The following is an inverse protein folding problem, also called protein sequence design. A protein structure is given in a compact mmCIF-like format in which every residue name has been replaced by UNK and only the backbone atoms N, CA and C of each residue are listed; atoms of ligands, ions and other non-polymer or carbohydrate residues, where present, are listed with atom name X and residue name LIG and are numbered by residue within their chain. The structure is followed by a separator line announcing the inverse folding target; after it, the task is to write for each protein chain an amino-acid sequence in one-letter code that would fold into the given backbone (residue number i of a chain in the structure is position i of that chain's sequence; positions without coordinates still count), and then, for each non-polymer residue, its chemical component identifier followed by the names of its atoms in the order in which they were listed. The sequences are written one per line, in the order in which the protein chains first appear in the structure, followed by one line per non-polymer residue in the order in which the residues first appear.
data_IF_436128294136
#
_entry.id   IF_436128294136
#
_cell.length_a   1.000
_cell.length_b   1.000
_cell.length_c   1.000
_cell.angle_alpha   90.00
_cell.angle_beta   90.00
_cell.angle_gamma   90.00
#
_symmetry.space_group_name_H-M   'P 1'
#
loop_
_entity.id
_entity.type
_entity.pdbx_description
1 polymer ?
#
# COMPACT_ATOMS: atom_id res chain seq x y z
N UNK A 1 13.99 47.59 20.64
CA UNK A 1 13.87 47.59 18.96
C UNK A 1 13.02 46.12 18.62
N UNK A 2 12.99 46.88 17.49
CA UNK A 2 12.25 45.70 16.61
C UNK A 2 13.36 44.44 16.50
N UNK A 3 12.90 43.16 16.89
CA UNK A 3 13.88 41.94 16.71
C UNK A 3 14.13 41.66 15.77
N UNK A 4 15.12 40.64 15.59
CA UNK A 4 15.71 40.18 14.50
C UNK A 4 14.52 39.30 13.89
N UNK A 5 14.40 38.72 12.59
CA UNK A 5 13.44 37.36 12.38
C UNK A 5 14.21 36.12 12.98
N UNK A 6 15.53 35.99 13.51
CA UNK A 6 16.02 34.48 13.76
C UNK A 6 15.58 34.77 15.09
N UNK A 7 16.06 36.06 16.08
CA UNK A 7 14.99 35.83 17.23
C UNK A 7 13.69 35.93 17.48
N UNK A 8 12.66 36.25 16.80
CA UNK A 8 11.61 35.23 16.30
C UNK A 8 11.42 33.97 16.29
N UNK A 9 11.85 33.32 15.07
CA UNK A 9 12.34 32.39 14.91
C UNK A 9 12.02 31.16 16.43
N UNK A 10 13.04 31.78 17.22
CA UNK A 10 13.93 31.37 18.48
C UNK A 10 13.14 31.25 19.60
N UNK A 11 11.57 32.39 19.63
CA UNK A 11 10.77 32.57 20.01
C UNK A 11 9.14 31.69 20.10
N UNK A 12 9.37 31.61 18.52
CA UNK A 12 8.48 30.40 18.50
C UNK A 12 8.80 29.25 18.56
N UNK A 13 10.10 28.61 18.24
CA UNK A 13 10.57 27.09 19.36
C UNK A 13 10.60 27.36 21.00
N UNK A 14 10.85 28.30 21.33
CA UNK A 14 10.79 28.09 22.94
C UNK A 14 9.68 28.39 23.62
N UNK A 15 8.39 28.86 22.42
CA UNK A 15 6.75 28.86 22.97
C UNK A 15 6.53 29.89 23.36
N UNK A 16 6.98 31.30 23.52
CA UNK A 16 6.90 32.77 23.36
C UNK A 16 5.72 33.08 22.63
N UNK A 17 4.89 32.51 21.93
CA UNK A 17 4.02 32.57 20.85
C UNK A 17 3.00 34.12 20.61
N UNK A 18 2.78 34.95 21.95
CA UNK A 18 2.91 35.96 22.04
C UNK A 18 3.63 37.40 21.67
N UNK A 19 5.06 37.28 21.45
CA UNK A 19 5.71 37.85 21.58
C UNK A 19 6.33 38.18 20.53
N UNK A 20 6.19 36.22 19.50
CA UNK A 20 6.64 36.49 18.34
C UNK A 20 5.85 37.07 17.13
N UNK A 21 4.20 36.72 17.91
CA UNK A 21 3.58 37.68 16.70
C UNK A 21 3.00 39.12 17.03
N UNK A 22 3.82 39.66 17.94
CA UNK A 22 3.58 40.97 17.81
C UNK A 22 5.11 41.62 16.84
N UNK A 23 6.34 40.67 16.47
CA UNK A 23 7.17 41.00 16.11
C UNK A 23 6.67 40.85 14.74
N UNK A 24 6.29 39.94 14.27
CA UNK A 24 5.28 39.78 12.62
C UNK A 24 4.85 40.50 12.31
N UNK A 25 3.98 41.67 13.04
CA UNK A 25 3.10 42.57 12.34
C UNK A 25 3.78 43.65 12.38
N UNK A 26 5.37 43.42 12.09
CA UNK A 26 6.19 44.60 11.30
C UNK A 26 6.20 44.77 10.03
N UNK A 27 6.19 46.07 9.03
CA UNK A 27 6.16 46.03 7.74
C UNK A 27 7.83 45.25 7.28
N UNK A 28 7.75 44.27 6.04
CA UNK A 28 8.71 43.99 5.27
C UNK A 28 9.20 45.11 4.71
N UNK A 29 10.88 44.94 4.66
CA UNK A 29 11.72 45.98 3.77
C UNK A 29 11.86 45.04 2.15
N UNK A 30 11.66 43.83 2.19
CA UNK A 30 12.40 43.17 1.34
C UNK A 30 11.26 42.23 0.56
N UNK A 31 11.29 41.71 -0.60
CA UNK A 31 10.53 40.53 -0.31
C UNK A 31 10.67 39.39 0.12
N UNK A 32 12.36 38.99 -0.14
CA UNK A 32 12.89 37.95 0.99
C UNK A 32 12.49 38.16 2.28
N UNK A 33 12.41 39.23 2.51
CA UNK A 33 12.16 39.60 4.22
C UNK A 33 10.78 39.30 4.55
N UNK A 34 9.72 39.19 3.02
CA UNK A 34 8.23 39.12 3.52
C UNK A 34 7.65 37.76 3.34
N UNK A 35 8.75 37.34 2.56
CA UNK A 35 8.93 35.66 3.03
C UNK A 35 9.16 35.02 4.28
N UNK A 36 10.49 35.36 4.32
CA UNK A 36 10.56 34.77 5.90
C UNK A 36 9.82 35.18 6.67
N UNK A 37 9.02 36.26 6.85
CA UNK A 37 8.23 36.51 8.31
C UNK A 37 6.86 35.59 8.05
N UNK A 38 6.10 35.46 6.35
CA UNK A 38 5.32 34.68 6.52
C UNK A 38 5.45 32.96 7.01
N UNK A 39 6.76 32.67 6.43
CA UNK A 39 6.89 31.47 7.10
C UNK A 39 7.16 31.56 8.40
N UNK A 40 7.92 31.97 8.83
CA UNK A 40 7.71 32.54 10.56
C UNK A 40 6.01 32.59 11.20
N UNK A 41 5.17 33.26 10.44
CA UNK A 41 3.68 33.06 10.73
C UNK A 41 3.42 31.96 10.64
N UNK A 42 3.58 31.42 9.86
CA UNK A 42 3.01 30.03 9.07
C UNK A 42 3.50 28.66 10.48
N UNK A 43 4.84 28.80 10.84
CA UNK A 43 5.02 28.00 11.79
C UNK A 43 4.66 28.65 12.96
N UNK A 44 4.20 30.05 13.51
CA UNK A 44 3.71 30.30 14.83
C UNK A 44 2.33 29.55 14.68
N UNK A 45 1.32 29.79 13.65
CA UNK A 45 0.15 29.24 13.77
C UNK A 45 -0.19 27.80 14.40
N UNK A 46 1.24 27.07 13.21
CA UNK A 46 1.24 25.75 13.36
C UNK A 46 1.48 25.58 14.84
N UNK A 47 2.19 25.95 15.77
CA UNK A 47 2.74 25.73 17.00
C UNK A 47 1.48 25.75 18.01
N UNK A 48 0.30 26.95 17.35
CA UNK A 48 -0.93 26.90 18.29
C UNK A 48 -2.11 26.24 17.62
N UNK A 49 -1.65 25.17 16.83
CA UNK A 49 -2.92 23.76 16.18
C UNK A 49 -3.72 24.59 15.53
N UNK A 50 -3.21 26.12 14.61
CA UNK A 50 -4.25 26.97 13.87
C UNK A 50 -4.01 26.75 12.55
N UNK A 51 -4.14 25.31 12.01
CA UNK A 51 -3.99 24.75 10.58
C UNK A 51 -4.15 25.78 9.39
N UNK A 52 -5.39 25.97 9.85
CA UNK A 52 -5.66 26.70 8.29
C UNK A 52 -4.85 28.35 7.90
N UNK A 53 -4.58 28.88 8.91
CA UNK A 53 -4.12 30.20 9.46
C UNK A 53 -2.60 29.97 9.04
N UNK A 54 -2.14 28.76 9.60
CA UNK A 54 -0.87 28.14 8.62
C UNK A 54 -0.50 27.96 7.36
N UNK A 55 -1.56 27.05 6.80
CA UNK A 55 -1.56 27.14 4.90
C UNK A 55 -1.62 28.49 4.68
N UNK A 56 -2.45 29.32 4.90
CA UNK A 56 -2.55 30.60 4.87
C UNK A 56 -1.40 31.49 4.58
N UNK A 57 -0.97 31.42 5.75
CA UNK A 57 0.48 31.92 5.60
C UNK A 57 1.59 31.52 4.52
N UNK A 58 1.43 30.37 4.56
CA UNK A 58 2.71 29.89 3.30
C UNK A 58 2.29 29.31 1.95
N UNK A 59 1.00 29.78 2.04
CA UNK A 59 0.21 30.41 0.42
C UNK A 59 0.54 31.64 -0.12
N UNK A 60 0.56 32.47 0.98
CA UNK A 60 1.12 34.10 0.67
C UNK A 60 2.38 33.93 0.44
N UNK A 61 3.32 33.37 1.36
CA UNK A 61 4.57 33.23 0.91
C UNK A 61 4.98 32.58 -0.59
N UNK A 62 4.28 31.45 -0.91
CA UNK A 62 4.59 30.89 -1.89
C UNK A 62 3.72 31.67 -3.31
N UNK A 63 2.70 32.91 -2.86
CA UNK A 63 2.11 33.68 -4.17
C UNK A 63 3.68 34.91 -4.06
N UNK A 64 4.45 34.77 -3.59
CA UNK A 64 5.89 36.08 -3.41
C UNK A 64 7.18 35.18 -4.23
N UNK A 65 7.16 34.13 -3.74
CA UNK A 65 8.38 33.34 -4.19
C UNK A 65 7.94 31.68 -4.67
N UNK A 66 7.87 31.63 -5.68
CA UNK A 66 6.87 30.08 -5.93
C UNK A 66 7.78 29.12 -5.40
N UNK A 67 9.01 29.46 -5.42
CA UNK A 67 10.29 27.73 -5.75
C UNK A 67 11.12 28.27 -4.15
N UNK A 68 10.07 28.94 -3.37
CA UNK A 68 10.09 28.73 -1.42
C UNK A 68 10.19 27.27 -0.83
N UNK A 69 11.43 26.48 -1.26
CA UNK A 69 11.68 24.74 -0.74
C UNK A 69 11.32 24.96 0.51
N UNK A 70 11.38 25.80 1.81
CA UNK A 70 10.90 25.47 3.08
C UNK A 70 9.18 25.55 3.46
N UNK A 71 8.61 26.54 2.52
CA UNK A 71 7.36 26.87 2.29
C UNK A 71 6.25 26.22 1.77
N UNK A 72 6.94 25.67 0.76
CA UNK A 72 6.72 24.39 0.48
C UNK A 72 6.39 22.81 0.92
N UNK A 73 7.48 23.09 1.77
CA UNK A 73 7.59 21.46 2.97
C UNK A 73 6.46 21.49 4.01
N UNK A 74 6.49 22.91 4.63
CA UNK A 74 5.72 22.83 5.58
C UNK A 74 4.05 22.82 5.09
N UNK A 75 3.62 23.27 3.97
CA UNK A 75 2.62 23.26 3.34
C UNK A 75 2.28 22.37 3.04
N UNK A 76 3.34 21.06 2.68
CA UNK A 76 3.03 19.87 1.95
C UNK A 76 2.21 19.14 3.31
N UNK A 77 3.56 19.18 4.32
CA UNK A 77 3.24 18.36 5.58
C UNK A 77 1.80 18.84 6.08
N UNK A 78 1.22 19.89 5.98
CA UNK A 78 0.12 20.19 6.30
C UNK A 78 -1.35 19.49 5.55
N UNK A 79 -0.80 19.72 3.87
CA UNK A 79 -1.52 19.04 3.21
C UNK A 79 -1.55 17.33 3.51
N UNK A 80 -0.48 16.78 3.92
CA UNK A 80 -0.83 15.14 4.54
C UNK A 80 -1.17 15.04 5.33
N UNK A 81 -0.87 15.89 6.43
CA UNK A 81 -1.92 15.84 7.83
C UNK A 81 -3.33 15.57 7.82
N UNK A 82 -4.23 16.29 6.74
CA UNK A 82 -5.73 16.30 6.27
C UNK A 82 -5.79 15.40 5.47
N UNK A 83 -5.13 14.58 4.80
CA UNK A 83 -5.29 13.57 3.44
C UNK A 83 -5.57 14.22 1.96
N UNK A 84 -4.96 15.45 1.67
CA UNK A 84 -4.82 16.25 0.57
C UNK A 84 -3.45 15.87 -0.28
N UNK A 85 -3.58 14.40 -0.70
CA UNK A 85 -2.71 13.66 -0.83
C UNK A 85 -1.78 14.23 -2.09
N UNK A 86 -2.83 14.84 -2.98
CA UNK A 86 -2.64 15.52 -4.71
C UNK A 86 -1.62 17.05 -4.24
N UNK A 87 -1.95 17.51 -3.36
CA UNK A 87 -1.90 18.86 -2.96
C UNK A 87 0.13 18.19 -2.65
N UNK A 88 -0.36 17.58 -1.57
CA UNK A 88 0.77 17.65 -0.83
C UNK A 88 1.87 16.79 -1.78
N UNK A 89 2.13 16.03 -2.89
CA UNK A 89 3.10 15.43 -3.26
C UNK A 89 3.23 16.77 -4.43
N UNK A 90 2.17 17.48 -4.93
CA UNK A 90 2.87 18.63 -5.82
C UNK A 90 3.80 19.52 -4.97
N UNK A 91 3.50 19.86 -3.71
CA UNK A 91 4.33 20.45 -2.79
C UNK A 91 5.48 20.07 -2.37
N UNK A 92 5.76 18.73 -2.15
CA UNK A 92 6.86 17.92 -2.31
C UNK A 92 7.59 17.56 -3.59
N UNK A 93 6.73 17.83 -4.70
CA UNK A 93 7.90 17.49 -5.69
C UNK A 93 8.92 19.18 -6.02
N UNK A 94 8.30 20.07 -5.56
CA UNK A 94 8.58 21.66 -5.90
C UNK A 94 9.77 21.49 -4.62
N UNK A 95 10.11 21.07 -3.31
CA UNK A 95 11.14 21.03 -2.65
C UNK A 95 12.20 20.12 -3.44
N UNK A 96 11.52 19.15 -4.19
CA UNK A 96 12.87 18.54 -4.72
C UNK A 96 13.55 18.75 -6.10
N UNK A 97 13.08 19.73 -6.44
CA UNK A 97 13.26 20.34 -7.95
C UNK A 97 14.93 21.44 -7.58
N UNK A 98 14.71 21.52 -6.97
CA UNK A 98 16.04 23.01 -6.66
C UNK A 98 16.43 22.15 -5.01
N UNK A 99 18.36 22.11 -5.29
CA UNK A 99 19.08 22.18 -3.96
C UNK A 99 18.93 23.36 -3.33
N UNK A 100 18.93 23.35 -1.33
CA UNK A 100 19.13 21.91 -1.17
C UNK A 100 18.19 21.59 -0.78
N UNK A 101 18.23 20.02 -1.45
CA UNK A 101 17.05 19.11 -1.26
C UNK A 101 16.95 18.58 0.13
N UNK A 102 15.55 18.80 0.43
CA UNK A 102 15.48 18.26 2.05
C UNK A 102 14.99 16.68 1.93
N UNK A 103 16.31 16.12 2.82
CA UNK A 103 16.17 14.45 3.15
C UNK A 103 14.56 14.24 3.33
N UNK A 104 13.98 15.15 4.36
CA UNK A 104 12.98 14.91 4.97
C UNK A 104 11.78 14.98 4.16
N UNK A 105 11.68 15.93 2.64
CA UNK A 105 10.77 15.99 2.05
C UNK A 105 11.05 14.88 1.03
N UNK A 106 12.06 14.21 0.27
CA UNK A 106 12.35 13.24 0.08
C UNK A 106 12.06 11.56 0.61
N UNK A 107 11.88 11.59 2.15
CA UNK A 107 11.09 10.26 2.69
C UNK A 107 9.78 10.35 2.38
N UNK A 108 9.15 11.68 2.75
CA UNK A 108 7.55 11.81 2.81
C UNK A 108 7.26 11.57 1.15
N UNK A 109 7.29 12.17 0.35
CA UNK A 109 7.38 11.89 -1.07
C UNK A 109 7.78 10.57 -1.02
N UNK A 110 8.14 10.19 -0.87
CA UNK A 110 8.12 8.41 -0.73
C UNK A 110 7.23 7.90 -0.61
N UNK A 111 6.86 7.55 0.56
CA UNK A 111 5.67 7.44 1.58
C UNK A 111 4.17 7.71 0.70
N UNK A 112 4.09 9.24 0.32
CA UNK A 112 2.79 9.35 -0.51
C UNK A 112 3.13 8.66 -1.63
N UNK A 113 4.11 8.90 -2.19
CA UNK A 113 3.94 7.89 -3.57
C UNK A 113 3.38 6.69 -3.75
N UNK A 114 4.03 6.01 -2.51
CA UNK A 114 3.41 4.23 -2.17
C UNK A 114 1.95 4.28 -1.90
N UNK A 115 1.44 5.60 -1.11
CA UNK A 115 0.21 5.16 -0.70
C UNK A 115 -0.59 5.58 -1.89
N UNK A 116 -0.09 5.73 -2.81
CA UNK A 116 -1.01 5.94 -4.59
C UNK A 116 -0.89 5.16 -5.55
N UNK A 117 -0.28 4.40 -5.27
CA UNK A 117 0.75 3.20 -5.52
C UNK A 117 1.81 3.82 -6.99
N UNK A 118 2.44 4.70 -6.74
CA UNK A 118 3.87 5.32 -8.03
C UNK A 118 4.87 4.83 -6.96
N UNK A 119 5.29 3.08 -6.97
CA UNK A 119 6.24 2.80 -6.87
C UNK A 119 7.54 3.00 -7.14
N UNK A 120 7.74 3.00 -8.39
CA UNK A 120 8.82 3.25 -8.66
C UNK A 120 9.78 5.16 -8.39
N UNK A 121 8.74 5.86 -8.21
CA UNK A 121 9.13 7.28 -8.26
C UNK A 121 9.08 7.55 -6.80
N UNK A 122 8.31 6.29 -5.90
CA UNK A 122 8.92 6.07 -4.03
C UNK A 122 10.18 5.66 -4.04
N UNK A 123 10.55 4.84 -5.04
CA UNK A 123 12.22 4.02 -4.81
C UNK A 123 13.01 5.34 -5.48
N UNK A 124 12.99 6.13 -6.55
CA UNK A 124 14.22 7.28 -6.67
C UNK A 124 14.10 8.04 -5.84
N UNK A 125 13.11 8.12 -4.74
CA UNK A 125 13.22 9.62 -3.86
C UNK A 125 13.59 8.64 -2.37
N UNK A 126 13.89 7.26 -2.28
CA UNK A 126 15.01 6.50 -1.24
C UNK A 126 16.17 6.35 -1.64
N UNK A 127 16.47 5.93 -2.94
CA UNK A 127 17.96 5.74 -3.33
C UNK A 127 18.20 7.02 -3.63
N UNK A 128 17.78 8.33 -4.03
CA UNK A 128 18.06 9.86 -4.21
C UNK A 128 18.79 10.29 -2.82
N UNK A 129 18.20 9.67 -1.58
CA UNK A 129 18.32 9.77 0.01
C UNK A 129 19.54 8.88 0.07
N UNK A 130 19.81 7.88 -0.17
CA UNK A 130 20.92 6.83 0.07
C UNK A 130 22.32 7.21 -0.87
N UNK A 131 22.18 7.61 -2.20
CA UNK A 131 23.12 7.91 -2.84
C UNK A 131 23.99 9.18 -2.19
N UNK A 132 23.62 10.46 -1.16
CA UNK A 132 23.84 11.25 -0.61
C UNK A 132 24.65 10.59 0.95
N UNK A 133 23.36 9.63 1.53
CA UNK A 133 23.46 8.96 3.18
C UNK A 133 23.21 7.42 3.02
N UNK A 134 24.12 6.91 2.31
CA UNK A 134 24.00 5.28 2.75
C UNK A 134 23.87 4.85 3.41
N UNK A 135 23.85 5.31 4.85
CA UNK A 135 23.02 4.68 6.17
C UNK A 135 22.14 5.24 6.70
N UNK A 136 21.23 5.81 6.14
CA UNK A 136 20.04 6.25 6.35
C UNK A 136 19.25 5.82 6.52
N UNK A 137 18.83 5.70 8.07
CA UNK A 137 17.92 4.51 9.29
C UNK A 137 16.65 4.42 8.26
N UNK A 138 16.33 5.55 8.05
CA UNK A 138 14.69 5.64 7.49
C UNK A 138 14.52 5.15 6.09
N UNK A 139 15.43 5.69 5.20
CA UNK A 139 15.44 5.63 4.05
C UNK A 139 16.04 4.07 3.52
N UNK A 140 16.93 3.02 4.14
CA UNK A 140 17.05 2.14 4.32
C UNK A 140 15.51 1.28 4.80
N UNK A 141 14.71 1.39 5.41
CA UNK A 141 13.60 0.74 6.34
C UNK A 141 12.77 1.07 5.55
N UNK A 142 12.47 2.12 4.96
CA UNK A 142 11.05 2.36 3.96
C UNK A 142 11.75 1.67 2.09
N UNK A 143 12.94 1.69 1.48
CA UNK A 143 13.31 0.94 0.87
C UNK A 143 12.84 -0.79 1.01
N UNK A 144 13.26 -1.12 2.48
CA UNK A 144 13.44 -2.57 2.50
C UNK A 144 11.72 -3.08 2.29
N UNK A 145 11.02 -1.86 3.28
CA UNK A 145 9.36 -2.02 3.11
C UNK A 145 9.01 -2.02 1.40
N UNK A 146 9.11 -0.67 0.89
CA UNK A 146 8.50 -0.56 -0.98
C UNK A 146 9.36 -1.93 -1.43
N UNK A 147 10.33 -2.98 -1.34
CA UNK A 147 10.77 -3.81 -1.87
C UNK A 147 9.23 -4.73 -1.16
N UNK A 148 9.61 -4.97 -0.05
CA UNK A 148 8.79 -6.01 0.25
C UNK A 148 6.93 -5.92 -0.63
N UNK A 149 6.36 -4.72 -0.64
CA UNK A 149 5.48 -4.39 -1.14
C UNK A 149 5.32 -4.27 -2.51
N UNK A 150 6.29 -4.27 -3.39
CA UNK A 150 6.66 -4.17 -5.05
C UNK A 150 6.94 -5.73 -5.24
N UNK A 151 7.13 -6.81 -4.03
CA UNK A 151 7.57 -7.81 -4.17
C UNK A 151 6.24 -8.61 -4.15
N UNK A 152 5.43 -8.05 -3.09
CA UNK A 152 4.04 -8.91 -2.96
C UNK A 152 3.04 -8.28 -4.49
N UNK A 153 2.82 -7.25 -4.49
CA UNK A 153 2.51 -6.66 -6.06
C UNK A 153 2.75 -7.37 -7.36
N UNK A 154 4.67 -7.26 -7.52
CA UNK A 154 5.15 -8.52 -8.01
C UNK A 154 5.17 -10.04 -6.82
N UNK A 155 4.21 -10.01 -6.73
CA UNK A 155 3.38 -11.44 -6.69
C UNK A 155 2.81 -12.10 -8.18
N UNK A 156 2.89 -10.96 -9.34
CA UNK A 156 3.38 -11.41 -10.42
C UNK A 156 4.94 -11.52 -10.21
N UNK A 157 5.75 -12.36 -9.74
CA UNK A 157 6.94 -12.41 -9.51
C UNK A 157 7.93 -12.32 -10.60
N UNK A 158 8.81 -11.81 -10.81
CA UNK A 158 9.97 -12.12 -12.10
C UNK A 158 10.78 -12.59 -11.36
N UNK A 159 10.89 -13.68 -10.83
CA UNK A 159 11.29 -14.70 -10.20
C UNK A 159 10.73 -16.39 -11.22
N UNK A 160 9.66 -15.84 -11.82
CA UNK A 160 9.03 -17.44 -12.34
C UNK A 160 9.32 -16.99 -13.42
N UNK A 161 10.48 -16.64 -13.40
CA UNK A 161 11.22 -17.64 -14.81
C UNK A 161 11.10 -19.15 -15.24
N UNK A 162 9.62 -19.45 -14.98
CA UNK A 162 9.68 -20.54 -15.12
C UNK A 162 8.26 -21.13 -15.32
N UNK A 163 7.15 -20.62 -16.76
CA UNK A 163 7.42 -20.12 -17.37
C UNK A 163 6.10 -19.69 -18.87
N UNK A 164 7.02 -18.60 -19.33
CA UNK A 164 6.21 -18.62 -20.72
C UNK A 164 4.76 -19.49 -21.10
N UNK A 165 3.82 -19.28 -20.32
CA UNK A 165 2.49 -20.36 -20.47
C UNK A 165 1.32 -19.41 -21.01
N UNK A 166 1.36 -17.59 -20.57
CA UNK A 166 0.00 -16.64 -21.08
C UNK A 166 0.04 -16.64 -22.19
N UNK A 167 1.17 -17.08 -23.28
CA UNK A 167 1.04 -17.50 -24.88
C UNK A 167 0.32 -18.81 -25.12
N UNK A 168 0.74 -19.99 -24.80
CA UNK A 168 0.82 -21.34 -24.39
C UNK A 168 -1.02 -21.55 -24.38
N UNK A 169 -1.31 -21.08 -23.21
CA UNK A 169 -2.81 -21.09 -23.24
C UNK A 169 -3.86 -20.50 -23.78
N UNK A 170 -3.49 -20.00 -24.86
CA UNK A 170 -4.49 -19.09 -25.96
C UNK A 170 -3.75 -19.69 -27.02
N UNK A 171 -2.93 -20.45 -27.43
CA UNK A 171 -2.75 -21.28 -28.52
C UNK A 171 -3.53 -22.11 -28.90
N UNK A 172 -3.97 -21.80 -30.45
CA UNK A 172 -5.11 -22.82 -30.85
C UNK A 172 -4.65 -24.17 -31.53
N UNK A 173 -4.90 -24.97 -30.56
CA UNK A 173 -4.93 -26.68 -31.12
C UNK A 173 -4.86 -26.95 -32.65
N UNK A 174 -5.29 -25.84 -33.55
CA UNK A 174 -5.26 -25.95 -34.29
C UNK A 174 -3.79 -25.93 -35.43
N UNK A 175 -2.98 -25.07 -34.48
CA UNK A 175 -1.61 -24.85 -35.17
C UNK A 175 -0.55 -26.08 -34.42
N UNK A 176 -1.06 -27.52 -34.27
CA UNK A 176 -0.37 -28.48 -33.34
C UNK A 176 -0.49 -29.57 -34.65
N UNK A 177 0.40 -30.61 -35.19
CA UNK A 177 0.70 -31.60 -35.39
C UNK A 177 -0.32 -33.25 -35.20
N UNK A 178 -1.11 -32.98 -34.79
CA UNK A 178 -2.47 -33.93 -34.18
C UNK A 178 -3.28 -34.62 -35.26
N UNK A 179 -2.93 -35.85 -35.02
CA UNK A 179 -3.78 -36.55 -35.83
C UNK A 179 -5.65 -36.31 -36.02
N UNK A 180 -6.11 -36.75 -37.78
CA UNK A 180 -7.27 -36.06 -37.97
C UNK A 180 -8.26 -35.97 -36.84
N UNK A 181 -7.81 -37.56 -36.15
CA UNK A 181 -8.74 -38.59 -35.70
C UNK A 181 -8.74 -37.70 -33.66
N UNK A 182 -7.28 -37.24 -33.42
CA UNK A 182 -7.35 -36.38 -32.12
C UNK A 182 -8.42 -34.87 -32.18
N UNK A 183 -7.79 -34.40 -33.69
CA UNK A 183 -8.46 -33.03 -34.00
C UNK A 183 -10.04 -33.27 -34.11
N UNK A 184 -10.42 -34.12 -34.49
CA UNK A 184 -11.91 -33.57 -35.00
C UNK A 184 -12.61 -34.39 -33.46
N UNK A 185 -12.27 -35.42 -32.73
CA UNK A 185 -12.15 -35.18 -31.11
C UNK A 185 -12.75 -34.05 -29.93
N UNK A 186 -11.43 -33.17 -30.12
CA UNK A 186 -11.78 -31.82 -29.60
C UNK A 186 -12.10 -31.15 -29.67
N UNK A 187 -12.85 -30.93 -31.22
CA UNK A 187 -13.13 -30.03 -31.74
C UNK A 187 -15.27 -30.64 -31.98
N UNK A 188 -15.35 -31.74 -31.39
CA UNK A 188 -16.68 -32.20 -30.78
C UNK A 188 -16.56 -32.16 -29.41
N UNK A 189 -15.79 -31.78 -28.50
CA UNK A 189 -15.51 -31.36 -27.23
C UNK A 189 -15.44 -29.98 -27.09
N UNK A 190 -15.55 -29.08 -28.27
CA UNK A 190 -15.84 -27.54 -28.12
C UNK A 190 -13.69 -27.20 -27.41
N UNK A 191 -13.28 -28.09 -27.54
CA UNK A 191 -11.62 -27.64 -26.86
C UNK A 191 -11.10 -27.17 -28.04
N UNK A 192 -10.54 -25.97 -28.07
CA UNK A 192 -10.10 -25.00 -28.96
C UNK A 192 -8.73 -24.86 -28.81
N UNK A 193 -8.99 -24.09 -27.51
CA UNK A 193 -7.04 -24.42 -27.13
C UNK A 193 -6.26 -25.11 -26.00
N UNK A 194 -4.89 -24.82 -26.22
CA UNK A 194 -4.30 -25.49 -24.97
C UNK A 194 -4.93 -25.64 -23.56
N UNK A 195 -5.01 -24.50 -23.22
CA UNK A 195 -5.92 -23.58 -21.73
C UNK A 195 -7.51 -24.93 -21.66
N UNK A 196 -7.63 -25.29 -22.64
CA UNK A 196 -9.18 -25.62 -22.75
C UNK A 196 -8.94 -26.91 -22.35
N UNK A 197 -7.68 -27.91 -22.58
CA UNK A 197 -7.33 -29.27 -22.36
C UNK A 197 -7.01 -29.16 -21.17
N UNK A 198 -6.20 -28.30 -20.25
CA UNK A 198 -5.58 -28.47 -18.94
C UNK A 198 -7.08 -28.41 -17.93
N UNK A 199 -8.03 -27.97 -18.26
CA UNK A 199 -9.19 -27.67 -17.44
C UNK A 199 -9.84 -29.06 -17.52
N UNK A 200 -9.84 -30.24 -18.80
CA UNK A 200 -10.26 -31.18 -18.26
C UNK A 200 -9.20 -32.30 -17.80
N UNK A 201 -10.18 -33.30 -17.18
CA UNK A 201 -9.18 -34.50 -16.74
C UNK A 201 -8.81 -35.79 -17.83
N UNK A 202 -8.18 -36.66 -17.79
CA UNK A 202 -7.83 -38.11 -18.48
C UNK A 202 -9.19 -38.75 -19.09
N UNK A 203 -9.58 -39.05 -17.44
CA UNK A 203 -10.92 -39.81 -17.64
C UNK A 203 -11.76 -39.51 -18.45
N UNK A 204 -12.01 -37.99 -18.45
CA UNK A 204 -13.38 -36.84 -19.30
C UNK A 204 -13.30 -37.17 -20.29
N UNK A 205 -12.04 -37.15 -20.68
CA UNK A 205 -11.47 -37.46 -22.39
C UNK A 205 -11.86 -38.80 -22.59
N UNK A 206 -11.45 -39.97 -21.90
CA UNK A 206 -11.63 -41.09 -22.21
C UNK A 206 -13.02 -41.61 -22.46
N UNK A 207 -14.01 -40.39 -21.68
CA UNK A 207 -15.12 -40.88 -21.62
C UNK A 207 -16.43 -40.77 -22.70
N UNK A 208 -15.62 -39.66 -23.70
CA UNK A 208 -16.34 -39.89 -24.92
C UNK A 208 -16.00 -40.56 -26.13
N UNK A 209 -17.35 -40.37 -26.69
CA UNK A 209 -17.31 -41.32 -27.43
C UNK A 209 -16.38 -40.81 -28.92
N UNK A 210 -15.35 -42.32 -29.17
CA UNK A 210 -14.42 -42.27 -30.63
C UNK A 210 -12.93 -41.32 -29.75
N UNK A 211 -13.26 -41.03 -28.91
CA UNK A 211 -11.79 -40.46 -28.17
C UNK A 211 -11.02 -42.31 -27.35
N UNK A 212 -10.24 -42.56 -27.76
CA UNK A 212 -8.87 -43.51 -27.66
C UNK A 212 -7.81 -43.07 -26.74
N UNK A 213 -6.93 -44.05 -26.71
CA UNK A 213 -5.68 -44.19 -25.80
C UNK A 213 -4.38 -43.66 -26.58
N UNK A 214 -4.67 -43.83 -27.68
CA UNK A 214 -3.67 -43.38 -29.05
C UNK A 214 -3.93 -41.45 -29.04
N UNK A 215 -5.13 -41.02 -29.03
CA UNK A 215 -5.41 -39.70 -29.17
C UNK A 215 -5.03 -38.83 -27.59
N UNK A 216 -5.63 -39.75 -26.74
CA UNK A 216 -4.87 -39.31 -25.42
C UNK A 216 -3.07 -39.43 -25.49
N UNK A 217 -2.59 -40.13 -25.80
CA UNK A 217 -0.76 -40.25 -25.79
C UNK A 217 -0.17 -39.13 -26.43
N UNK A 218 -1.17 -38.78 -27.87
CA UNK A 218 -0.76 -37.78 -28.69
C UNK A 218 -0.82 -36.57 -27.77
N UNK A 219 -1.53 -36.27 -27.35
CA UNK A 219 -1.98 -35.14 -26.69
C UNK A 219 -1.35 -34.97 -25.56
N UNK A 220 -0.89 -35.92 -24.78
CA UNK A 220 0.21 -35.94 -23.81
C UNK A 220 1.31 -35.65 -24.31
N UNK A 221 1.64 -36.17 -25.27
CA UNK A 221 3.00 -35.99 -25.89
C UNK A 221 3.62 -35.04 -26.09
N UNK A 222 2.60 -33.85 -26.75
CA UNK A 222 2.62 -32.36 -27.17
C UNK A 222 2.66 -31.78 -26.03
N UNK A 223 1.62 -31.83 -25.21
CA UNK A 223 1.77 -30.90 -23.87
C UNK A 223 3.24 -31.43 -22.86
N UNK A 224 3.90 -32.52 -22.57
CA UNK A 224 5.07 -32.81 -22.44
C UNK A 224 5.92 -32.13 -22.69
N UNK A 225 6.03 -32.20 -24.25
CA UNK A 225 7.06 -31.39 -24.86
C UNK A 225 6.88 -30.20 -24.44
N UNK A 226 6.45 -29.74 -23.98
CA UNK A 226 5.98 -28.08 -23.08
C UNK A 226 6.51 -27.69 -21.70
N UNK A 227 6.20 -28.78 -20.84
CA UNK A 227 6.09 -28.96 -19.56
C UNK A 227 5.07 -28.71 -19.16
N UNK A 228 3.48 -29.06 -19.91
CA UNK A 228 2.25 -29.08 -19.31
C UNK A 228 2.01 -30.51 -19.50
N UNK A 229 0.57 -30.32 -18.34
CA UNK A 229 -0.35 -31.75 -17.81
C UNK A 229 -1.50 -31.73 -18.37
N UNK A 230 -2.23 -32.90 -18.34
CA UNK A 230 -3.51 -32.93 -19.02
C UNK A 230 -4.13 -32.72 -17.10
N UNK A 231 -5.73 -31.44 -17.09
CA UNK A 231 -6.28 -31.41 -15.52
C UNK A 231 -5.44 -30.31 -14.81
N UNK A 232 -4.33 -30.04 -14.54
CA UNK A 232 -3.44 -29.05 -14.13
C UNK A 232 -3.81 -27.51 -13.74
N UNK A 233 -5.12 -27.67 -13.75
CA UNK A 233 -5.69 -26.23 -13.78
C UNK A 233 -7.48 -26.67 -13.19
N UNK A 234 -7.85 -27.87 -13.03
CA UNK A 234 -8.99 -28.32 -12.22
C UNK A 234 -9.00 -28.18 -10.89
N UNK A 235 -9.85 -27.29 -10.68
CA UNK A 235 -9.59 -26.75 -9.36
C UNK A 235 -11.12 -28.00 -8.62
N UNK A 236 -10.63 -28.47 -7.15
CA UNK A 236 -11.82 -29.26 -6.58
C UNK A 236 -12.98 -28.90 -5.95
N UNK A 237 -13.92 -28.96 -5.96
CA UNK A 237 -14.38 -28.34 -5.54
C UNK A 237 -14.85 -28.70 -3.66
N UNK A 238 -14.38 -28.34 -2.78
CA UNK A 238 -14.63 -28.06 -1.74
C UNK A 238 -15.79 -28.64 -1.30
N UNK A 239 -16.39 -29.70 -0.56
CA UNK A 239 -17.48 -30.43 -0.02
C UNK A 239 -18.43 -29.23 0.64
N UNK A 240 -19.76 -29.07 0.67
CA UNK A 240 -20.17 -27.96 1.39
C UNK A 240 -21.04 -29.02 2.05
N UNK A 241 -20.53 -28.38 3.30
CA UNK A 241 -21.80 -28.92 4.93
C UNK A 241 -22.87 -28.87 5.04
N UNK A 242 -23.67 -29.15 5.30
CA UNK A 242 -25.38 -28.93 5.28
C UNK A 242 -25.24 -27.90 6.34
N UNK A 243 -26.37 -27.28 6.00
CA UNK A 243 -27.29 -25.92 7.01
C UNK A 243 -27.62 -26.67 7.80
N UNK A 244 -27.49 -26.39 9.19
CA UNK A 244 -28.37 -25.78 10.24
C UNK A 244 -28.37 -24.72 10.77
N UNK A 245 -29.75 -23.97 10.64
CA UNK A 245 -30.39 -22.84 11.27
C UNK A 245 -30.20 -22.94 12.91
N UNK A 246 -29.43 -22.41 13.56
CA UNK A 246 -29.50 -22.22 15.18
C UNK A 246 -29.65 -20.73 15.69
N UNK A 247 -30.49 -20.55 16.00
CA UNK A 247 -30.59 -18.98 16.89
C UNK A 247 -29.75 -18.13 17.58
N UNK A 248 -29.15 -17.10 17.34
CA UNK A 248 -28.39 -16.39 18.05
C UNK A 248 -27.57 -16.31 19.71
N UNK A 249 -26.65 -17.02 19.77
CA UNK A 249 -25.98 -16.83 21.04
C UNK A 249 -25.38 -15.75 21.04
N UNK A 250 -24.56 -14.25 22.03
CA UNK A 250 -23.48 -13.87 21.96
C UNK A 250 -22.36 -14.13 22.42
N UNK A 251 -22.01 -14.90 21.65
CA UNK A 251 -20.27 -15.28 21.10
C UNK A 251 -19.52 -14.25 22.02
N UNK A 252 -19.15 -14.84 23.37
CA UNK A 252 -18.47 -13.86 24.10
C UNK A 252 -17.19 -14.40 23.54
N UNK A 253 -15.77 -13.48 23.30
CA UNK A 253 -14.67 -13.25 22.37
C UNK A 253 -14.00 -14.71 23.80
N UNK A 254 -13.38 -16.09 23.15
CA UNK A 254 -13.18 -16.43 23.42
C UNK A 254 -11.16 -16.16 23.93
N UNK A 255 -10.65 -15.75 24.63
CA UNK A 255 -9.34 -15.21 25.10
C UNK A 255 -8.85 -14.95 26.60
N UNK A 256 -8.14 -14.76 27.03
CA UNK A 256 -7.78 -14.47 28.24
C UNK A 256 -8.54 -12.73 28.68
N UNK A 257 -9.29 -12.82 29.88
CA UNK A 257 -10.11 -11.62 30.17
C UNK A 257 -8.93 -10.52 30.09
N UNK A 258 -7.73 -10.67 31.11
CA UNK A 258 -6.75 -9.00 31.41
C UNK A 258 -6.27 -9.45 29.71
N UNK A 259 -6.07 -9.32 28.70
CA UNK A 259 -5.92 -9.27 27.63
C UNK A 259 -6.69 -8.12 26.40
N UNK A 260 -7.67 -8.37 26.90
CA UNK A 260 -8.61 -7.53 26.37
C UNK A 260 -8.85 -6.17 26.32
N UNK A 261 -8.72 -5.55 27.77
CA UNK A 261 -8.28 -4.54 28.33
C UNK A 261 -7.37 -3.72 27.62
N UNK A 262 -6.02 -4.20 27.17
CA UNK A 262 -4.92 -3.64 26.65
C UNK A 262 -5.15 -2.81 25.36
N UNK A 263 -4.63 -1.52 25.88
CA UNK A 263 -4.38 -0.93 24.61
C UNK A 263 -3.92 -1.63 22.97
N UNK A 264 -4.03 -1.38 22.20
CA UNK A 264 -3.45 -1.84 20.96
C UNK A 264 -2.46 -0.96 20.85
N UNK A 265 -1.84 -0.13 21.13
CA UNK A 265 -0.12 0.12 21.35
C UNK A 265 0.71 -0.74 22.17
N UNK A 266 0.12 -1.47 22.27
CA UNK A 266 0.72 -2.66 23.26
C UNK A 266 1.37 -3.81 22.35
N UNK A 267 1.03 -3.85 20.83
CA UNK A 267 1.19 -4.49 20.37
C UNK A 267 2.09 -4.29 18.92
N UNK A 268 3.10 -4.69 18.68
CA UNK A 268 4.10 -4.52 17.94
C UNK A 268 3.96 -4.42 16.30
N UNK A 269 2.99 -3.35 16.03
CA UNK A 269 2.32 -2.97 14.92
C UNK A 269 3.38 -2.18 13.95
N UNK A 270 3.17 -2.13 12.72
CA UNK A 270 3.88 -1.38 11.97
C UNK A 270 2.96 0.07 11.88
N UNK A 271 3.76 1.04 11.37
CA UNK A 271 3.71 2.06 11.85
C UNK A 271 2.20 2.69 10.83
N UNK A 272 1.80 1.59 9.55
CA UNK A 272 0.66 1.77 8.91
C UNK A 272 -0.79 1.10 9.30
N UNK A 273 -0.03 0.28 10.18
CA UNK A 273 -1.38 -0.67 11.16
C UNK A 273 -1.80 0.06 12.37
N UNK A 274 -0.64 1.01 12.97
CA UNK A 274 -1.07 1.73 13.49
C UNK A 274 -1.58 2.99 13.24
N UNK A 275 -1.52 3.97 12.41
CA UNK A 275 -2.18 4.62 11.52
C UNK A 275 -3.50 4.29 11.12
N UNK A 276 -3.98 2.90 11.03
CA UNK A 276 -5.21 2.56 10.52
C UNK A 276 -6.35 2.37 11.45
N UNK A 277 -5.56 1.88 12.58
CA UNK A 277 -6.12 1.32 13.84
C UNK A 277 -6.58 2.73 14.51
N UNK A 278 -6.15 3.49 15.03
CA UNK A 278 -6.06 5.06 15.04
C UNK A 278 -7.20 5.74 14.62
N UNK A 279 -7.44 5.87 12.78
CA UNK A 279 -8.28 6.18 12.23
C UNK A 279 -9.26 5.79 12.28
N UNK A 280 -9.64 4.12 12.60
CA UNK A 280 -10.73 3.39 12.89
C UNK A 280 -11.34 4.02 14.33
N UNK A 281 -10.06 4.30 15.40
CA UNK A 281 -11.08 4.44 16.73
C UNK A 281 -10.64 3.39 17.57
N UNK A 282 -9.84 2.33 17.12
CA UNK A 282 -9.51 1.41 17.59
C UNK A 282 -8.39 1.74 18.79
N UNK A 283 -9.08 1.51 19.98
CA UNK A 283 -8.16 2.04 20.92
C UNK A 283 -7.88 0.56 22.00
N UNK A 284 -8.51 -0.37 22.14
CA UNK A 284 -8.66 -1.73 22.72
C UNK A 284 -8.54 -2.73 21.97
N UNK A 285 -7.73 -3.92 22.61
CA UNK A 285 -7.96 -5.27 21.22
C UNK A 285 -9.43 -5.86 21.47
N UNK A 286 -10.19 -5.56 22.56
CA UNK A 286 -11.31 -5.70 22.50
C UNK A 286 -12.14 -5.56 21.26
N UNK A 287 -11.89 -3.91 21.42
CA UNK A 287 -12.41 -3.52 19.89
C UNK A 287 -11.99 -3.89 18.78
N UNK A 288 -10.92 -4.44 18.32
CA UNK A 288 -10.17 -5.05 17.11
C UNK A 288 -10.64 -6.42 17.05
N UNK A 289 -10.31 -7.33 18.22
CA UNK A 289 -11.05 -8.70 18.02
C UNK A 289 -12.59 -8.47 17.59
N UNK A 290 -13.36 -7.40 17.98
CA UNK A 290 -14.59 -7.54 17.89
C UNK A 290 -14.53 -7.39 15.58
N UNK A 291 -14.01 -7.04 15.08
CA UNK A 291 -13.90 -6.67 14.15
C UNK A 291 -13.48 -7.34 13.07
N UNK A 292 -14.31 -7.56 11.57
CA UNK A 292 -13.84 -8.71 10.65
C UNK A 292 -13.05 -8.07 9.87
N UNK A 293 -11.90 -8.69 9.17
CA UNK A 293 -10.98 -8.89 8.09
C UNK A 293 -11.34 -8.54 7.23
N UNK A 294 -12.67 -8.44 6.33
CA UNK A 294 -13.44 -7.32 5.79
C UNK A 294 -13.62 -6.13 5.91
N UNK A 295 -13.68 -5.87 7.39
CA UNK A 295 -14.14 -4.11 7.65
C UNK A 295 -12.54 -3.87 7.73
N UNK A 296 -11.49 -4.45 8.23
CA UNK A 296 -10.34 -3.75 8.19
C UNK A 296 -10.02 -3.19 6.47
N UNK A 297 -10.17 -4.43 5.83
CA UNK A 297 -9.80 -4.54 4.15
C UNK A 297 -10.66 -3.54 3.63
N UNK A 298 -11.85 -3.19 4.06
CA UNK A 298 -12.40 -1.98 3.46
C UNK A 298 -12.08 -0.85 3.85
N UNK A 299 -11.17 -0.58 4.81
CA UNK A 299 -10.62 0.78 4.99
C UNK A 299 -9.48 1.18 4.09
N UNK A 300 -9.72 2.61 3.38
CA UNK A 300 -8.67 3.62 2.65
C UNK A 300 -7.15 3.28 3.14
N UNK A 301 -6.47 2.95 2.78
CA UNK A 301 -4.73 2.42 2.78
C UNK A 301 -4.43 1.12 3.80
N UNK A 302 -5.35 0.57 4.01
CA UNK A 302 -5.45 -0.65 4.75
C UNK A 302 -5.17 -1.55 3.99
N UNK A 303 -3.70 -2.52 3.94
CA UNK A 303 -3.45 -3.44 2.94
C UNK A 303 -3.49 -5.16 3.26
N UNK A 304 -3.27 -6.12 2.67
CA UNK A 304 -3.15 -7.65 3.23
C UNK A 304 -2.30 -7.62 4.71
N UNK A 305 -0.86 -7.03 4.10
CA UNK A 305 0.04 -7.15 5.06
C UNK A 305 -0.25 -6.82 6.36
N UNK A 306 -0.69 -5.41 6.75
CA UNK A 306 -1.24 -5.05 8.05
C UNK A 306 -1.94 -5.89 8.97
N UNK A 307 -3.23 -6.65 7.52
CA UNK A 307 -4.24 -7.74 8.50
C UNK A 307 -3.27 -8.70 8.92
N UNK A 308 -2.29 -9.51 7.76
CA UNK A 308 -1.66 -10.60 8.63
C UNK A 308 -0.69 -10.22 9.44
N UNK A 309 0.05 -8.81 9.57
CA UNK A 309 0.26 -8.47 11.10
C UNK A 309 -0.63 -8.43 12.24
N UNK A 310 -1.96 -7.93 12.50
CA UNK A 310 -2.44 -8.14 13.22
C UNK A 310 -3.15 -9.77 13.75
N UNK A 311 -3.20 -10.69 12.45
CA UNK A 311 -3.43 -11.76 13.08
C UNK A 311 -2.01 -12.28 13.63
N UNK A 312 -1.01 -12.11 13.42
CA UNK A 312 0.28 -13.01 13.38
C UNK A 312 -0.22 -12.06 15.45
N UNK A 313 0.19 -10.92 15.70
CA UNK A 313 0.00 -10.56 17.02
C UNK A 313 -1.52 -10.85 17.47
N UNK A 314 -2.06 -10.90 17.08
CA UNK A 314 -3.61 -11.77 17.68
C UNK A 314 -3.32 -13.53 18.08
N UNK A 315 -2.56 -13.83 17.40
CA UNK A 315 -2.70 -15.26 17.56
C UNK A 315 -1.61 -15.65 18.52
N UNK A 316 -0.24 -14.19 18.23
CA UNK A 316 0.52 -14.79 19.19
C UNK A 316 -0.25 -15.07 21.35
N UNK A 317 -0.87 -14.18 21.12
CA UNK A 317 -1.47 -13.69 22.68
C UNK A 317 -3.08 -14.45 22.90
N UNK A 318 -3.14 -15.47 21.46
CA UNK A 318 -4.58 -16.82 21.45
C UNK A 318 -5.80 -16.18 20.93
N UNK A 319 -5.78 -14.92 20.39
CA UNK A 319 -6.77 -14.04 20.21
C UNK A 319 -7.01 -14.17 18.57
N UNK A 320 -8.39 -14.07 18.11
CA UNK A 320 -7.90 -14.01 16.16
C UNK A 320 -9.85 -13.06 16.21
N UNK A 321 -9.57 -12.67 15.00
CA UNK A 321 -10.30 -11.46 14.43
C UNK A 321 -11.46 -12.14 14.42
N UNK A 322 -12.61 -11.38 14.36
CA UNK A 322 -13.88 -11.97 14.35
C UNK A 322 -14.62 -12.55 12.82
N UNK A 323 -14.80 -14.02 12.89
CA UNK A 323 -14.70 -14.79 11.40
C UNK A 323 -15.76 -14.19 10.74
N UNK A 324 -16.16 -14.18 9.53
CA UNK A 324 -17.02 -14.04 8.27
C UNK A 324 -18.21 -15.01 8.81
N UNK A 325 -19.13 -14.91 9.13
CA UNK A 325 -20.38 -15.71 8.92
C UNK A 325 -21.31 -15.41 7.80
#
# INVERSE_FOLDING_TARGET
MPMTLDEVATLIETGELDKAERQLSASSSSTEDAVRRLLLKGQLHERRGEVERALAAYEEALQLDPDHAECAFHAAYLHDLRGNDEEAIHLYELCTSAPPISINALLNLALLYEDVGRYEEARSCLESVLDEHPEHPRALLFLKDLRATMTMVVSDDPSRQTGDHGGILDMALADFELSVRSRNCLRQMNIHTVGDILRITEPELLAFKNFGETSLNEIKAILASRGLAIGQLVTRPTPLEPDTTAVAAPIVPEGDPALLHQSVATLELSVRARRCLQRLGITTISELVSRTEAELLATKNFGQTSLDEIRRELGQRGLHLRAHR
#
